data_IF_617971973302
#
_entry.id   IF_617971973302
#
_cell.length_a   1.000
_cell.length_b   1.000
_cell.length_c   1.000
_cell.angle_alpha   90.00
_cell.angle_beta   90.00
_cell.angle_gamma   90.00
#
_symmetry.space_group_name_H-M   'P 1'
#
loop_
_entity.id
_entity.type
_entity.pdbx_description
1 polymer ?
#
# COMPACT_ATOMS: atom_id res chain seq x y z
N UNK A 1 12.15 -2.31 -7.47
CA UNK A 1 12.34 -2.64 -6.30
C UNK A 1 12.58 -1.88 -4.80
N UNK A 2 11.09 -2.81 -4.87
CA UNK A 2 10.24 -1.75 -3.71
C UNK A 2 9.94 -2.73 -2.28
N UNK A 3 11.25 -3.98 -2.52
CA UNK A 3 11.55 -4.40 -1.23
C UNK A 3 11.48 -3.29 0.26
N UNK A 4 12.21 -2.68 -0.03
CA UNK A 4 12.60 -1.22 1.29
C UNK A 4 11.58 -0.64 1.72
N UNK A 5 10.59 -0.51 1.28
CA UNK A 5 8.80 -0.11 1.36
C UNK A 5 8.24 -1.19 2.46
N UNK A 6 8.85 -2.08 2.48
CA UNK A 6 7.92 -3.51 3.45
C UNK A 6 8.59 -3.30 4.67
N UNK A 7 8.34 -3.44 5.87
CA UNK A 7 9.03 -3.03 7.32
C UNK A 7 8.30 -4.29 8.18
N UNK A 8 8.59 -5.01 8.33
CA UNK A 8 8.50 -6.35 9.25
C UNK A 8 8.15 -5.31 10.63
N UNK A 9 6.46 -5.74 11.02
CA UNK A 9 6.05 -5.31 12.36
C UNK A 9 4.98 -6.79 13.07
N UNK A 10 5.71 -7.42 13.59
CA UNK A 10 5.11 -8.92 13.77
C UNK A 10 4.65 -9.74 12.81
N UNK A 11 3.45 -9.75 12.82
CA UNK A 11 2.85 -11.08 11.86
C UNK A 11 2.38 -10.29 10.58
N UNK A 12 2.70 -9.25 10.45
CA UNK A 12 2.31 -7.92 9.49
C UNK A 12 3.24 -7.40 9.04
N UNK A 13 3.22 -7.19 7.66
CA UNK A 13 4.07 -6.26 7.04
C UNK A 13 3.22 -4.49 6.34
N UNK A 14 4.24 -3.49 7.51
CA UNK A 14 3.64 -2.14 7.19
C UNK A 14 4.10 -1.63 5.71
N UNK A 15 3.47 -1.46 4.95
CA UNK A 15 3.59 -0.84 3.71
C UNK A 15 3.97 0.85 3.37
N UNK A 16 5.39 1.03 3.21
CA UNK A 16 5.87 2.61 2.90
C UNK A 16 4.66 3.22 1.74
N UNK A 17 3.59 3.17 1.55
CA UNK A 17 2.83 4.02 0.43
C UNK A 17 2.65 5.47 0.28
N UNK A 18 3.31 6.09 1.54
CA UNK A 18 2.88 7.57 1.92
C UNK A 18 4.28 8.48 1.32
N UNK A 19 5.46 7.21 0.85
CA UNK A 19 6.54 7.64 0.49
C UNK A 19 6.57 7.65 -0.90
N UNK A 20 6.17 6.55 -1.50
CA UNK A 20 5.72 6.09 -3.23
C UNK A 20 6.06 7.23 -3.92
N UNK A 21 6.21 6.80 -4.61
CA UNK A 21 6.18 7.47 -6.53
C UNK A 21 4.77 6.44 -6.73
N UNK A 22 4.45 7.20 -7.72
CA UNK A 22 3.07 7.00 -8.92
C UNK A 22 3.66 5.32 -9.36
N UNK A 23 4.93 5.18 -9.70
CA UNK A 23 5.60 4.13 -10.14
C UNK A 23 5.56 3.01 -9.20
N UNK A 24 5.99 2.67 -8.04
CA UNK A 24 6.28 2.19 -7.08
C UNK A 24 4.14 1.81 -6.54
N UNK A 25 3.74 2.79 -6.59
CA UNK A 25 2.19 2.48 -5.87
C UNK A 25 2.16 1.56 -6.76
N UNK A 26 1.95 1.43 -8.06
CA UNK A 26 1.83 0.34 -9.42
C UNK A 26 2.41 -0.97 -9.20
N UNK A 27 3.49 -0.63 -8.72
CA UNK A 27 4.37 -1.60 -8.17
C UNK A 27 4.04 -2.48 -7.48
N UNK A 28 3.63 -1.81 -6.21
CA UNK A 28 2.81 -2.58 -4.85
C UNK A 28 1.81 -3.09 -4.74
N UNK A 29 0.79 -2.61 -6.11
CA UNK A 29 -0.76 -3.23 -6.50
C UNK A 29 -0.39 -4.26 -7.29
N UNK A 30 0.52 -4.65 -7.80
CA UNK A 30 0.89 -5.47 -9.07
C UNK A 30 1.29 -7.12 -8.30
N UNK A 31 2.82 -6.12 -7.52
CA UNK A 31 3.37 -7.38 -6.55
C UNK A 31 2.34 -8.51 -5.50
N UNK A 32 1.39 -7.24 -4.91
CA UNK A 32 0.47 -7.66 -3.72
C UNK A 32 -1.03 -8.48 -4.28
N UNK A 33 -0.86 -8.30 -5.90
CA UNK A 33 -2.20 -8.56 -6.47
C UNK A 33 -3.14 -7.97 -6.25
N UNK A 34 -3.47 -6.53 -6.01
CA UNK A 34 -4.60 -5.92 -4.94
C UNK A 34 -5.36 -5.35 -6.71
N UNK A 35 -5.10 -5.75 -7.58
CA UNK A 35 -6.43 -4.77 -8.58
C UNK A 35 -6.84 -3.61 -8.57
N UNK A 36 -6.14 -2.62 -8.16
CA UNK A 36 -5.78 -1.42 -8.21
C UNK A 36 -5.31 -0.56 -8.87
N UNK A 37 -6.17 0.68 -9.96
CA UNK A 37 -5.36 1.31 -10.37
C UNK A 37 -4.84 2.29 -9.90
N UNK A 38 -3.89 3.34 -10.77
CA UNK A 38 -2.97 4.45 -10.02
C UNK A 38 -3.96 5.09 -9.20
N UNK A 39 -5.22 5.98 -9.83
CA UNK A 39 -5.63 6.99 -9.23
C UNK A 39 -6.17 6.26 -7.43
N UNK A 40 -7.06 4.73 -7.77
CA UNK A 40 -7.36 4.41 -6.34
C UNK A 40 -5.89 4.04 -5.08
N UNK A 41 -4.78 4.09 -5.68
CA UNK A 41 -3.44 3.66 -4.84
C UNK A 41 -3.29 4.99 -4.43
N UNK A 42 -3.51 6.07 -4.95
CA UNK A 42 -3.38 7.44 -5.03
C UNK A 42 -4.31 7.94 -3.33
N UNK A 43 -5.99 7.58 -3.71
CA UNK A 43 -6.58 7.81 -2.68
C UNK A 43 -6.64 6.91 -1.38
N UNK A 44 -6.20 5.95 -1.59
CA UNK A 44 -5.25 4.96 -0.44
C UNK A 44 -4.30 5.51 0.22
N UNK A 45 -3.19 6.05 -0.05
CA UNK A 45 -1.79 6.43 -0.37
C UNK A 45 -2.86 7.90 0.70
N UNK A 46 -3.40 8.81 0.13
CA UNK A 46 -4.17 10.05 0.81
C UNK A 46 -4.88 9.89 2.59
N UNK A 47 -5.52 8.71 2.04
CA UNK A 47 -5.97 8.26 3.58
C UNK A 47 -5.28 7.95 4.44
N UNK A 48 -4.40 7.05 3.91
CA UNK A 48 -2.76 6.41 5.30
C UNK A 48 -2.21 8.03 5.74
N UNK A 49 -1.92 9.17 4.56
CA UNK A 49 -0.88 10.07 5.22
C UNK A 49 -1.92 10.81 6.16
N UNK A 50 -3.29 10.81 5.96
CA UNK A 50 -3.89 11.80 6.71
C UNK A 50 -4.02 11.03 7.89
N UNK A 51 -3.99 9.89 8.50
CA UNK A 51 -4.13 9.10 9.38
C UNK A 51 -2.56 9.20 9.90
N UNK A 52 -1.29 9.69 9.34
CA UNK A 52 -0.28 9.67 10.08
C UNK A 52 0.66 8.19 9.96
N UNK A 53 0.23 7.40 9.31
CA UNK A 53 0.40 5.78 9.39
C UNK A 53 0.68 5.97 8.13
N UNK A 54 1.57 4.35 8.43
CA UNK A 54 1.26 3.33 7.17
C UNK A 54 0.28 2.28 6.43
N UNK A 55 -0.46 1.92 5.70
CA UNK A 55 -1.21 0.55 6.05
C UNK A 55 -0.10 -0.55 6.44
N UNK A 56 -0.67 -1.50 6.69
CA UNK A 56 -0.73 -3.15 6.74
C UNK A 56 -0.77 -3.75 5.92
N UNK A 57 0.10 -4.88 4.91
CA UNK A 57 -0.53 -5.67 3.91
C UNK A 57 -2.06 -6.14 4.22
N UNK A 58 -2.54 -6.64 5.58
CA UNK A 58 -3.80 -6.97 5.33
C UNK A 58 -4.55 -6.10 5.45
N UNK A 59 -4.70 -4.83 5.42
CA UNK A 59 -5.26 -3.51 5.06
C UNK A 59 -5.44 -3.55 3.86
N UNK A 60 -4.19 -3.54 2.88
CA UNK A 60 -4.07 -3.16 1.70
C UNK A 60 -5.27 -4.21 1.02
N UNK A 61 -5.11 -5.88 1.62
CA UNK A 61 -5.60 -6.52 1.16
C UNK A 61 -7.22 -7.09 1.24
N UNK A 62 -7.23 -6.47 2.37
CA UNK A 62 -8.73 -6.24 3.00
C UNK A 62 -10.00 -5.00 2.26
N UNK A 63 -8.75 -3.79 1.83
CA UNK A 63 -9.20 -2.80 0.81
C UNK A 63 -9.56 -3.62 -0.37
N UNK A 64 -8.78 -4.66 -1.12
CA UNK A 64 -8.88 -5.00 -2.15
C UNK A 64 -10.15 -5.64 -2.76
N UNK A 65 -10.13 -6.29 -1.45
CA UNK A 65 -11.21 -7.63 -1.45
C UNK A 65 -12.99 -6.78 -1.52
N UNK A 66 -12.74 -5.45 -0.83
CA UNK A 66 -14.63 -4.67 -0.76
C UNK A 66 -14.45 -3.79 -1.89
N UNK A 67 -13.30 -3.05 -2.10
CA UNK A 67 -13.27 -2.43 -3.16
C UNK A 67 -14.10 -1.75 -4.46
#
# INVERSE_FOLDING_TARGET
MIDNLFIDDGYVKRINIVDASDEKLLEISKKLSLGFYLHEMKKIKDYFESRGRMPSDLELEALAQSW
#
